data_IF_752547597494
#
_entry.id   IF_752547597494
#
_cell.length_a   1.000
_cell.length_b   1.000
_cell.length_c   1.000
_cell.angle_alpha   90.00
_cell.angle_beta   90.00
_cell.angle_gamma   90.00
#
_symmetry.space_group_name_H-M   'P 1'
#
loop_
_entity.id
_entity.type
_entity.pdbx_description
1 polymer ?
#
# COMPACT_ATOMS: atom_id res chain seq x y z
N UNK A 1 -3.79 14.48 -26.91
CA UNK A 1 -3.11 14.55 -25.07
C UNK A 1 -4.21 13.35 -24.20
N UNK A 2 -3.11 12.16 -23.29
CA UNK A 2 -3.37 11.25 -23.05
C UNK A 2 -4.64 11.43 -21.82
N UNK A 3 -6.16 11.21 -21.28
CA UNK A 3 -6.33 11.79 -20.09
C UNK A 3 -5.99 11.24 -19.30
N UNK A 4 -5.16 11.61 -18.27
CA UNK A 4 -5.36 11.43 -16.44
C UNK A 4 -6.38 10.49 -15.52
N UNK A 5 -6.74 9.15 -16.09
CA UNK A 5 -8.21 9.00 -15.55
C UNK A 5 -7.50 8.31 -14.50
N UNK A 6 -8.26 8.75 -12.75
CA UNK A 6 -8.06 7.78 -12.17
C UNK A 6 -8.67 6.47 -11.97
N UNK A 7 -7.59 5.42 -12.37
CA UNK A 7 -8.06 3.95 -12.71
C UNK A 7 -9.07 3.73 -11.50
N UNK A 8 -8.12 3.67 -10.02
CA UNK A 8 -8.76 2.85 -9.04
C UNK A 8 -8.11 3.78 -7.51
N UNK A 9 -8.92 2.87 -6.77
CA UNK A 9 -8.63 3.75 -5.17
C UNK A 9 -8.94 2.62 -4.39
N UNK A 10 -8.01 2.19 -3.50
CA UNK A 10 -7.75 0.93 -2.84
C UNK A 10 -7.98 1.01 -1.16
N UNK A 11 -8.72 1.33 -0.55
CA UNK A 11 -9.06 1.23 0.67
C UNK A 11 -8.72 0.44 1.60
N UNK A 12 -8.34 0.82 3.03
CA UNK A 12 -8.01 -0.06 4.13
C UNK A 12 -7.54 0.22 5.20
N UNK A 13 -6.70 1.23 5.10
CA UNK A 13 -5.59 2.08 5.87
C UNK A 13 -6.99 3.00 6.77
N UNK A 14 -7.06 2.70 8.10
CA UNK A 14 -7.54 3.25 8.98
C UNK A 14 -6.64 4.91 9.73
N UNK A 15 -5.71 4.95 9.00
CA UNK A 15 -4.55 5.96 9.69
C UNK A 15 -3.76 6.57 8.22
N UNK A 16 -3.23 7.63 8.67
CA UNK A 16 -2.53 8.14 7.41
C UNK A 16 -1.49 7.21 6.66
N UNK A 17 -1.60 7.08 5.64
CA UNK A 17 -0.64 6.50 4.62
C UNK A 17 0.49 7.29 4.54
N UNK A 18 1.93 6.49 4.79
CA UNK A 18 3.05 7.33 4.80
C UNK A 18 3.82 7.22 3.58
N UNK A 19 3.44 5.77 2.69
CA UNK A 19 4.20 5.99 1.71
C UNK A 19 3.66 4.69 1.31
N UNK A 20 4.04 4.36 -0.33
CA UNK A 20 3.47 3.53 -1.27
C UNK A 20 4.61 2.99 -2.35
N UNK A 21 4.79 1.89 -2.27
CA UNK A 21 5.83 1.58 -3.66
C UNK A 21 5.43 0.44 -4.24
N UNK A 22 5.67 0.22 -5.51
CA UNK A 22 5.16 -0.72 -6.82
C UNK A 22 6.41 -1.60 -6.60
N UNK A 23 5.82 -2.88 -6.75
CA UNK A 23 6.95 -4.03 -6.90
C UNK A 23 7.41 -3.90 -8.28
N UNK A 24 9.08 -4.02 -8.36
CA UNK A 24 9.98 -3.76 -9.33
C UNK A 24 9.81 -4.85 -10.76
N UNK A 25 9.30 -5.48 -10.09
CA UNK A 25 8.99 -6.58 -11.46
C UNK A 25 7.06 -7.27 -11.51
N UNK A 26 6.72 -6.77 -11.10
CA UNK A 26 5.27 -6.88 -11.01
C UNK A 26 4.34 -5.64 -10.63
N UNK A 27 4.11 -5.02 -11.65
CA UNK A 27 3.62 -3.46 -11.37
C UNK A 27 1.86 -3.70 -11.28
N UNK A 28 1.43 -5.17 -11.07
CA UNK A 28 0.06 -5.34 -10.51
C UNK A 28 0.07 -4.79 -9.11
N UNK A 29 1.55 -5.21 -8.73
CA UNK A 29 1.20 -5.49 -6.80
C UNK A 29 1.74 -3.78 -6.18
N UNK A 30 1.22 -3.53 -5.28
CA UNK A 30 1.34 -1.86 -4.43
C UNK A 30 1.77 -2.56 -3.19
N UNK A 31 2.81 -2.37 -2.18
CA UNK A 31 3.03 -2.37 -0.82
C UNK A 31 2.56 -0.51 -0.37
N UNK A 32 1.72 -0.69 0.62
CA UNK A 32 1.54 0.96 1.34
C UNK A 32 1.62 0.46 2.90
N UNK A 33 2.10 1.65 3.70
CA UNK A 33 2.09 1.74 4.98
C UNK A 33 1.78 2.75 5.78
N UNK A 34 1.16 2.53 6.84
CA UNK A 34 0.34 3.92 7.41
C UNK A 34 0.77 3.34 8.98
N UNK A 35 0.45 4.87 9.29
CA UNK A 35 0.30 4.89 11.03
C UNK A 35 -0.40 3.85 11.76
N UNK A 36 -1.24 3.27 10.83
CA UNK A 36 -2.26 2.20 11.79
C UNK A 36 -1.36 1.26 11.72
N UNK A 37 0.10 1.14 12.00
CA UNK A 37 0.88 -0.31 12.20
C UNK A 37 0.94 -1.29 11.26
N UNK A 38 0.15 -1.09 9.96
CA UNK A 38 0.19 -2.15 9.09
C UNK A 38 0.66 -1.58 7.69
N UNK A 39 1.28 -2.71 7.37
CA UNK A 39 1.44 -2.75 5.84
C UNK A 39 0.84 -3.17 4.92
N UNK A 40 0.02 -3.06 3.68
CA UNK A 40 -0.87 -3.89 3.30
C UNK A 40 -0.04 -3.42 1.84
N UNK A 41 -0.27 -5.53 1.04
CA UNK A 41 -0.02 -5.07 -0.06
C UNK A 41 -0.97 -5.37 -0.94
N UNK A 42 -1.59 -4.78 -1.97
CA UNK A 42 -2.56 -4.25 -2.82
C UNK A 42 -2.16 -5.23 -4.27
N UNK A 43 -2.91 -6.01 -4.18
CA UNK A 43 -2.92 -6.88 -5.71
C UNK A 43 -4.28 -5.53 -6.72
N UNK A 44 -3.25 -4.66 -7.68
CA UNK A 44 -4.53 -4.37 -8.79
C UNK A 44 -5.14 -5.33 -9.56
N UNK A 45 -4.95 -6.15 -10.10
CA UNK A 45 -5.26 -6.67 -10.69
C UNK A 45 -6.87 -7.89 -9.73
N UNK A 46 -6.64 -8.25 -8.98
CA UNK A 46 -7.71 -8.67 -8.08
C UNK A 46 -8.34 -7.41 -6.90
N UNK A 47 -9.48 -7.87 -6.91
CA UNK A 47 -9.95 -6.82 -5.98
C UNK A 47 -9.75 -7.00 -4.01
N UNK A 48 -8.54 -7.93 -4.05
CA UNK A 48 -7.88 -8.10 -2.46
C UNK A 48 -6.85 -7.54 -1.98
N UNK A 49 -6.79 -6.63 -1.14
CA UNK A 49 -5.66 -6.15 0.11
C UNK A 49 -5.43 -6.92 0.91
N UNK A 50 -4.21 -8.01 0.18
CA UNK A 50 -3.52 -8.97 1.25
C UNK A 50 -2.75 -7.88 2.26
N UNK A 51 -3.30 -8.18 3.87
CA UNK A 51 -2.72 -7.86 4.99
C UNK A 51 -1.47 -8.43 5.43
N UNK A 52 -0.42 -8.19 5.28
CA UNK A 52 0.68 -8.07 6.14
C UNK A 52 0.73 -7.50 7.68
N UNK A 53 -0.26 -8.27 8.86
CA UNK A 53 -0.29 -7.46 10.33
C UNK A 53 0.61 -7.76 11.08
N UNK A 54 2.15 -7.59 10.43
CA UNK A 54 3.27 -7.43 11.61
C UNK A 54 4.92 -7.00 11.20
N UNK A 55 4.88 -5.90 11.38
CA UNK A 55 5.95 -5.24 11.32
C UNK A 55 7.02 -4.90 12.49
N UNK A 56 6.06 -3.47 13.33
CA UNK A 56 6.43 -3.23 14.02
C UNK A 56 5.50 -2.27 15.27
N UNK A 57 5.61 -2.82 16.34
CA UNK A 57 5.14 -2.48 17.96
C UNK A 57 5.70 -1.22 18.25
N UNK A 58 6.23 -0.34 17.46
CA UNK A 58 6.99 1.37 18.26
C UNK A 58 7.96 1.26 16.90
N UNK A 59 7.55 2.72 16.84
CA UNK A 59 8.09 3.81 15.71
C UNK A 59 9.58 3.63 15.27
N UNK A 60 9.96 2.98 14.21
CA UNK A 60 10.87 2.69 13.27
C UNK A 60 11.94 4.49 13.62
N UNK A 61 12.59 4.52 14.01
CA UNK A 61 13.37 5.68 13.69
C UNK A 61 14.42 5.21 12.20
N UNK A 62 14.34 5.91 11.24
CA UNK A 62 14.84 5.56 10.17
C UNK A 62 16.56 5.10 10.40
N UNK A 63 17.67 4.71 9.25
CA UNK A 63 17.34 4.35 8.17
C UNK A 63 17.63 3.16 7.95
#
# INVERSE_FOLDING_TARGET
>A
SCPSTLIRTVSGHTLNIFHGRFFPGNCSLIASCSLDASVRVHDLTTTASIVCSTAHRERVKKL
#
